data_IF_893970404191
#
_entry.id   IF_893970404191
#
_cell.length_a   1.000
_cell.length_b   1.000
_cell.length_c   1.000
_cell.angle_alpha   90.00
_cell.angle_beta   90.00
_cell.angle_gamma   90.00
#
_symmetry.space_group_name_H-M   'P 1'
#
loop_
_entity.id
_entity.type
_entity.pdbx_description
1 polymer ?
#
# COMPACT_ATOMS: atom_id res chain seq x y z
N UNK A 1 25.76 -5.65 -20.31
CA UNK A 1 25.58 -5.20 -19.17
C UNK A 1 24.89 -6.37 -18.77
N UNK A 2 24.80 -6.51 -16.78
CA UNK A 2 24.19 -7.40 -16.88
C UNK A 2 22.63 -7.51 -17.16
N UNK A 3 21.92 -8.46 -17.23
CA UNK A 3 20.39 -8.82 -17.56
C UNK A 3 19.67 -9.15 -16.08
N UNK A 4 18.73 -8.86 -15.94
CA UNK A 4 18.21 -9.26 -14.56
C UNK A 4 16.63 -9.32 -14.71
N UNK A 5 15.58 -10.32 -14.82
CA UNK A 5 14.24 -10.42 -14.54
C UNK A 5 13.39 -9.83 -13.35
N UNK A 6 12.34 -9.47 -13.51
CA UNK A 6 11.27 -8.79 -12.68
C UNK A 6 10.21 -9.90 -13.35
N UNK A 7 9.36 -10.71 -12.30
CA UNK A 7 8.53 -11.82 -12.51
C UNK A 7 7.46 -11.53 -11.34
N UNK A 8 5.74 -11.70 -11.87
CA UNK A 8 5.26 -10.49 -11.17
C UNK A 8 3.97 -11.26 -11.90
N UNK A 9 2.73 -12.19 -10.99
CA UNK A 9 1.32 -12.66 -11.39
C UNK A 9 0.43 -11.39 -11.03
N UNK A 10 0.19 -10.99 -12.30
CA UNK A 10 -0.81 -9.86 -12.67
C UNK A 10 0.01 -8.71 -12.53
N UNK A 11 1.44 -8.49 -12.57
CA UNK A 11 2.66 -7.51 -12.06
C UNK A 11 1.85 -6.50 -12.86
N UNK A 12 1.42 -5.82 -14.25
CA UNK A 12 1.48 -4.38 -14.50
C UNK A 12 -0.10 -3.69 -13.68
N UNK A 13 -0.60 -4.27 -12.53
CA UNK A 13 -2.02 -3.80 -11.78
C UNK A 13 -1.13 -2.62 -11.26
N UNK A 14 -2.30 -2.00 -10.70
CA UNK A 14 -2.41 -0.52 -9.37
C UNK A 14 -2.37 -1.04 -8.09
N UNK A 15 -2.11 -2.29 -8.40
CA UNK A 15 -1.73 -2.36 -6.30
C UNK A 15 -0.56 -1.76 -5.90
N UNK A 16 -0.44 -1.50 -4.48
CA UNK A 16 0.81 -1.24 -3.85
C UNK A 16 1.85 -2.50 -3.95
N UNK A 17 1.88 -3.66 -4.17
CA UNK A 17 2.90 -4.73 -4.80
C UNK A 17 3.41 -4.44 -5.99
N UNK A 18 2.43 -4.72 -6.92
CA UNK A 18 2.47 -3.77 -8.14
C UNK A 18 3.15 -2.97 -8.63
N UNK A 19 3.09 -1.70 -7.95
CA UNK A 19 3.35 -0.53 -8.44
C UNK A 19 4.96 -0.50 -8.08
N UNK A 20 5.24 -1.17 -7.19
CA UNK A 20 6.79 -0.94 -6.01
C UNK A 20 7.63 -1.80 -7.05
N UNK A 21 6.90 -2.69 -7.08
CA UNK A 21 7.95 -3.60 -8.47
C UNK A 21 8.27 -3.20 -9.90
N UNK A 22 6.98 -2.82 -10.38
CA UNK A 22 6.91 -2.20 -11.69
C UNK A 22 8.35 -0.87 -11.40
N UNK A 23 8.29 0.30 -10.30
CA UNK A 23 8.83 1.69 -10.26
C UNK A 23 10.70 0.83 -9.99
N UNK A 24 10.64 -0.01 -9.01
CA UNK A 24 12.34 -1.37 -8.67
C UNK A 24 12.47 -1.45 -9.62
N UNK A 25 11.58 -1.55 -10.97
CA UNK A 25 11.98 -2.28 -12.21
C UNK A 25 12.46 -1.49 -13.42
N UNK A 26 11.65 0.18 -13.08
CA UNK A 26 11.42 1.26 -14.15
C UNK A 26 13.64 1.79 -13.42
N UNK A 27 13.84 1.88 -11.83
CA UNK A 27 14.96 2.27 -11.42
C UNK A 27 16.09 1.67 -12.33
N UNK A 28 15.44 0.12 -11.77
CA UNK A 28 17.24 -0.84 -12.23
C UNK A 28 17.12 -0.64 -13.66
N UNK A 29 16.37 -0.39 -14.24
CA UNK A 29 16.32 -0.33 -15.99
C UNK A 29 17.43 0.48 -16.28
N UNK A 30 17.73 1.61 -15.53
CA UNK A 30 18.84 2.35 -15.57
C UNK A 30 20.46 2.36 -15.92
N UNK A 31 20.33 1.23 -15.30
CA UNK A 31 21.92 0.44 -14.84
C UNK A 31 22.04 -1.05 -15.30
N UNK A 32 20.47 -1.88 -15.37
CA UNK A 32 20.65 -3.21 -15.91
C UNK A 32 19.85 -3.41 -17.52
N UNK A 33 20.19 -4.31 -17.79
CA UNK A 33 18.94 -4.57 -19.09
C UNK A 33 17.74 -5.48 -17.98
N UNK A 34 16.96 -5.29 -18.59
CA UNK A 34 15.34 -5.36 -17.57
C UNK A 34 14.49 -5.96 -18.41
N UNK A 35 14.08 -7.57 -18.20
CA UNK A 35 13.24 -8.03 -18.45
C UNK A 35 11.94 -7.86 -17.69
N UNK A 36 10.55 -7.62 -17.40
CA UNK A 36 9.99 -7.56 -17.23
C UNK A 36 8.44 -8.67 -17.24
N UNK A 37 8.63 -9.74 -16.47
CA UNK A 37 7.31 -10.56 -16.92
C UNK A 37 6.32 -10.47 -16.28
N UNK A 38 4.64 -10.40 -16.97
CA UNK A 38 3.71 -10.02 -16.51
C UNK A 38 2.31 -10.81 -17.38
N UNK A 39 1.45 -11.15 -16.15
CA UNK A 39 0.07 -11.77 -16.80
C UNK A 39 -0.92 -10.66 -16.45
N UNK A 40 -2.07 -10.67 -17.02
CA UNK A 40 -3.63 -10.53 -16.84
C UNK A 40 -3.40 -11.29 -15.37
N UNK A 41 -4.71 -10.81 -15.03
CA UNK A 41 -5.29 -11.02 -13.70
C UNK A 41 -5.62 -12.68 -14.15
N UNK A 42 -5.85 -13.70 -13.39
CA UNK A 42 -6.35 -14.76 -13.25
C UNK A 42 -7.37 -15.07 -12.27
N UNK A 43 -8.10 -15.83 -12.25
CA UNK A 43 -9.21 -16.40 -11.04
C UNK A 43 -8.75 -17.38 -9.90
N UNK A 44 -8.36 -16.80 -8.86
CA UNK A 44 -7.76 -17.90 -7.77
C UNK A 44 -8.96 -18.71 -7.37
N UNK A 45 -8.49 -20.09 -7.12
CA UNK A 45 -8.74 -20.91 -6.21
C UNK A 45 -8.13 -21.00 -4.91
N UNK A 46 -9.20 -21.31 -4.10
CA UNK A 46 -9.13 -21.00 -2.53
C UNK A 46 -9.34 -19.63 -2.58
N UNK A 47 -9.36 -19.26 -2.76
CA UNK A 47 -9.64 -17.24 -2.72
C UNK A 47 -10.99 -16.70 -2.96
N UNK A 48 -11.44 -15.74 -2.51
CA UNK A 48 -13.12 -15.25 -3.29
C UNK A 48 -12.34 -14.01 -3.54
N UNK A 49 -10.88 -14.06 -3.39
CA UNK A 49 -10.19 -12.40 -3.99
C UNK A 49 -9.93 -12.46 -5.39
N UNK A 50 -9.86 -10.62 -5.76
CA UNK A 50 -9.98 -10.85 -7.31
C UNK A 50 -8.27 -9.88 -7.80
N UNK A 51 -7.49 -10.78 -8.22
CA UNK A 51 -6.63 -9.80 -8.48
C UNK A 51 -6.58 -8.86 -9.64
N UNK A 52 -6.21 -7.37 -10.02
CA UNK A 52 -6.76 -6.48 -10.47
C UNK A 52 -6.14 -6.80 -11.77
N UNK A 53 -7.36 -6.55 -12.70
CA UNK A 53 -5.77 -6.74 -14.32
C UNK A 53 -5.19 -5.63 -14.25
N UNK A 54 -4.06 -5.82 -15.31
CA UNK A 54 -3.34 -4.38 -16.22
C UNK A 54 -4.09 -3.04 -15.67
N UNK A 55 -3.41 -2.29 -15.24
CA UNK A 55 -3.61 -1.04 -15.32
C UNK A 55 -2.63 -0.17 -16.40
N UNK A 56 -3.79 -0.16 -17.54
CA UNK A 56 -3.13 0.64 -19.07
C UNK A 56 -2.04 2.18 -18.36
N UNK A 57 -2.64 2.77 -17.45
CA UNK A 57 -1.87 3.88 -17.00
C UNK A 57 -0.48 3.26 -16.98
N UNK A 58 -0.23 2.27 -15.55
CA UNK A 58 0.74 1.91 -15.09
C UNK A 58 2.00 1.27 -16.27
N UNK A 59 0.86 0.59 -17.45
CA UNK A 59 1.60 -0.48 -18.29
C UNK A 59 2.37 0.65 -19.04
N UNK A 60 1.45 2.19 -19.98
CA UNK A 60 2.79 3.19 -20.32
C UNK A 60 3.61 3.81 -19.58
N UNK A 61 3.21 3.76 -18.27
CA UNK A 61 4.50 4.42 -18.13
C UNK A 61 5.63 3.19 -17.82
N UNK A 62 5.69 2.04 -17.57
CA UNK A 62 6.62 1.05 -17.58
C UNK A 62 7.17 0.67 -18.94
N UNK A 63 6.52 1.25 -20.00
CA UNK A 63 6.91 1.20 -21.66
C UNK A 63 7.71 2.52 -22.13
N UNK A 64 7.14 3.29 -21.42
CA UNK A 64 8.27 4.47 -21.81
C UNK A 64 9.36 4.18 -20.52
N UNK A 65 9.80 3.74 -20.04
CA UNK A 65 11.60 3.76 -19.46
C UNK A 65 11.81 2.35 -20.39
N UNK A 66 12.89 2.17 -20.13
CA UNK A 66 14.14 1.14 -20.45
C UNK A 66 13.52 -0.91 -20.11
N UNK A 67 12.80 -1.00 -19.42
CA UNK A 67 12.23 -2.00 -19.10
C UNK A 67 11.53 -2.69 -20.50
N UNK A 68 12.11 -3.77 -20.78
CA UNK A 68 11.42 -4.99 -21.93
C UNK A 68 9.88 -5.50 -21.06
N UNK A 69 8.87 -5.42 -21.54
CA UNK A 69 7.65 -6.28 -20.82
C UNK A 69 7.40 -7.49 -22.01
N UNK A 70 7.15 -8.56 -21.13
CA UNK A 70 7.11 -9.47 -22.11
C UNK A 70 5.52 -10.36 -21.24
N UNK A 71 4.95 -10.17 -21.78
CA UNK A 71 3.83 -10.61 -21.67
C UNK A 71 3.23 -12.84 -21.31
N UNK A 72 2.92 -13.54 -20.57
CA UNK A 72 2.72 -14.76 -20.31
C UNK A 72 1.06 -14.80 -19.96
N UNK A 73 0.39 -16.08 -20.12
CA UNK A 73 -0.50 -16.16 -19.45
C UNK A 73 -0.84 -17.30 -18.61
N UNK A 74 -1.37 -17.25 -17.16
CA UNK A 74 -2.18 -18.21 -16.85
C UNK A 74 -3.27 -18.58 -16.40
N UNK A 75 -3.84 -19.52 -16.44
CA UNK A 75 -5.58 -19.81 -16.59
C UNK A 75 -5.76 -19.56 -15.48
N UNK A 76 -5.51 -20.07 -14.06
CA UNK A 76 -5.59 -19.89 -12.33
C UNK A 76 -4.72 -20.36 -11.87
N UNK A 77 -4.44 -19.62 -10.55
CA UNK A 77 -3.78 -19.87 -9.39
C UNK A 77 -4.13 -20.41 -8.53
N UNK A 78 -4.00 -21.88 -8.08
CA UNK A 78 -4.27 -22.51 -6.68
C UNK A 78 -3.51 -21.90 -5.48
N UNK A 79 -4.05 -21.75 -4.38
CA UNK A 79 -3.67 -21.30 -3.64
C UNK A 79 -4.15 -22.28 -2.36
N UNK A 80 -5.16 -23.57 -2.38
CA UNK A 80 -5.50 -24.26 -1.71
C UNK A 80 -4.36 -25.29 -1.12
N UNK A 81 -3.31 -25.20 -1.56
CA UNK A 81 -2.09 -26.29 -0.95
C UNK A 81 -1.00 -24.67 -0.56
N UNK A 82 -0.31 -25.23 0.34
CA UNK A 82 1.34 -24.67 0.57
C UNK A 82 1.92 -24.25 -0.62
N UNK A 83 1.71 -25.04 -1.70
CA UNK A 83 2.67 -24.40 -3.03
C UNK A 83 1.58 -23.63 -3.54
N UNK A 84 1.10 -22.32 -3.75
CA UNK A 84 0.62 -21.91 -4.97
C UNK A 84 1.19 -21.99 -6.15
N UNK A 85 0.36 -22.45 -6.91
CA UNK A 85 1.07 -22.94 -8.24
C UNK A 85 0.10 -22.41 -9.51
N UNK A 86 0.21 -22.16 -10.71
CA UNK A 86 -0.09 -21.13 -11.99
C UNK A 86 -0.65 -22.28 -12.93
N UNK A 87 -1.19 -22.62 -12.84
CA UNK A 87 -1.59 -23.37 -13.89
C UNK A 87 -2.36 -23.21 -15.50
N UNK A 88 -2.27 -23.64 -16.17
CA UNK A 88 -2.35 -23.86 -17.78
C UNK A 88 -1.51 -22.40 -18.03
N UNK A 89 -0.61 -22.33 -17.58
CA UNK A 89 0.87 -21.37 -18.18
C UNK A 89 1.74 -21.66 -19.10
N UNK A 90 1.99 -20.68 -20.03
CA UNK A 90 2.84 -20.55 -21.06
C UNK A 90 4.51 -20.03 -20.21
N UNK A 91 4.34 -19.95 -19.24
CA UNK A 91 5.26 -18.97 -18.91
C UNK A 91 7.21 -19.73 -19.25
N UNK A 92 6.80 -21.04 -18.92
CA UNK A 92 8.20 -21.58 -19.20
C UNK A 92 8.85 -21.67 -20.85
N UNK A 93 7.46 -21.10 -21.80
CA UNK A 93 8.37 -21.52 -23.04
C UNK A 93 9.18 -19.41 -23.49
N UNK A 94 8.68 -18.80 -22.88
CA UNK A 94 8.88 -17.48 -22.62
C UNK A 94 10.24 -17.27 -21.66
N UNK A 95 10.39 -17.81 -20.80
CA UNK A 95 11.42 -17.83 -19.59
C UNK A 95 12.18 -19.17 -19.38
N UNK A 96 13.55 -18.18 -19.32
CA UNK A 96 14.74 -19.11 -19.67
C UNK A 96 16.06 -18.50 -18.16
N UNK A 97 16.54 -19.26 -17.30
CA UNK A 97 16.86 -18.95 -16.09
C UNK A 97 18.50 -18.34 -16.47
N UNK A 98 19.07 -19.19 -17.43
CA UNK A 98 20.56 -19.22 -17.69
C UNK A 98 20.71 -17.55 -18.77
N UNK A 99 19.55 -16.87 -18.86
CA UNK A 99 19.92 -15.64 -19.40
C UNK A 99 19.80 -14.46 -18.21
N UNK A 100 19.42 -14.82 -17.04
CA UNK A 100 19.62 -13.38 -15.90
C UNK A 100 21.06 -14.05 -14.89
N UNK A 101 21.04 -12.75 -14.62
CA UNK A 101 22.03 -13.11 -13.15
C UNK A 101 21.46 -12.99 -11.77
N UNK A 102 20.26 -12.33 -12.14
CA UNK A 102 19.04 -12.12 -10.57
C UNK A 102 17.83 -12.26 -11.34
N UNK A 103 17.08 -12.63 -10.26
CA UNK A 103 15.66 -12.82 -10.27
C UNK A 103 15.03 -12.00 -9.58
N UNK A 104 14.30 -10.68 -9.40
CA UNK A 104 12.88 -10.29 -8.41
C UNK A 104 11.76 -10.60 -8.80
N UNK A 105 11.19 -11.01 -7.71
CA UNK A 105 9.21 -11.73 -7.60
C UNK A 105 9.01 -10.99 -6.50
N UNK A 106 7.78 -11.25 -6.48
CA UNK A 106 6.66 -10.75 -5.17
C UNK A 106 5.54 -11.61 -4.99
N UNK A 107 5.67 -12.20 -3.95
CA UNK A 107 4.85 -13.33 -3.50
C UNK A 107 4.29 -12.94 -2.34
N UNK A 108 3.70 -13.29 -1.62
CA UNK A 108 2.86 -13.71 0.06
C UNK A 108 3.68 -14.03 0.57
N UNK A 109 4.97 -14.73 0.21
CA UNK A 109 5.70 -15.15 0.99
C UNK A 109 5.65 -16.78 1.23
N UNK A 110 4.73 -17.49 0.42
CA UNK A 110 4.20 -18.79 0.07
C UNK A 110 5.27 -19.56 -1.00
N UNK A 111 5.67 -20.54 -1.15
CA UNK A 111 6.54 -21.38 -2.05
C UNK A 111 5.28 -20.84 -3.10
N UNK A 112 6.10 -20.65 -4.39
CA UNK A 112 5.44 -20.39 -5.61
C UNK A 112 6.29 -21.07 -7.03
N UNK A 113 5.10 -21.56 -7.55
CA UNK A 113 4.99 -22.38 -9.00
C UNK A 113 4.45 -20.78 -10.02
N UNK A 114 5.67 -21.00 -10.79
CA UNK A 114 7.12 -21.63 -10.83
C UNK A 114 8.47 -21.15 -10.42
N UNK A 115 8.32 -20.19 -9.56
CA UNK A 115 9.69 -19.76 -8.56
C UNK A 115 10.25 -21.25 -8.39
N UNK A 116 9.63 -22.25 -7.96
CA UNK A 116 10.24 -23.26 -6.85
C UNK A 116 11.09 -24.39 -8.43
N UNK A 117 10.48 -24.11 -9.78
CA UNK A 117 11.47 -24.51 -10.73
C UNK A 117 12.55 -23.81 -10.93
N UNK A 118 12.71 -22.59 -10.54
CA UNK A 118 14.19 -21.96 -10.45
C UNK A 118 14.73 -22.53 -9.71
N UNK A 119 16.01 -22.80 -10.06
CA UNK A 119 17.05 -23.57 -9.16
C UNK A 119 18.70 -23.00 -9.11
N UNK A 120 19.20 -22.43 -10.29
CA UNK A 120 20.26 -22.12 -10.45
C UNK A 120 20.68 -20.14 -10.44
N UNK A 121 19.78 -19.43 -10.55
CA UNK A 121 19.73 -17.71 -10.85
C UNK A 121 19.00 -17.72 -9.21
N UNK A 122 20.07 -16.56 -8.63
CA UNK A 122 19.60 -16.48 -7.70
C UNK A 122 18.31 -15.25 -7.57
N UNK A 123 17.42 -15.26 -6.42
CA UNK A 123 16.43 -15.06 -6.34
C UNK A 123 16.40 -13.44 -5.56
N UNK A 124 15.33 -12.70 -5.55
CA UNK A 124 14.99 -11.64 -4.20
C UNK A 124 13.56 -11.61 -4.49
N UNK A 125 13.02 -12.57 -3.21
CA UNK A 125 12.07 -11.93 -2.81
C UNK A 125 11.13 -11.31 -1.84
N UNK A 126 10.21 -10.40 -2.91
CA UNK A 126 9.99 -8.92 -2.23
C UNK A 126 8.32 -9.74 -1.53
N UNK A 127 8.74 -9.44 -0.24
CA UNK A 127 7.41 -10.06 0.93
C UNK A 127 6.28 -8.80 1.10
N UNK A 128 5.47 -8.12 0.48
CA UNK A 128 4.28 -7.31 0.86
C UNK A 128 3.34 -7.79 1.46
N UNK A 129 2.81 -9.11 1.55
CA UNK A 129 1.85 -9.78 2.73
C UNK A 129 2.03 -10.71 3.08
N UNK A 130 2.10 -11.43 4.43
CA UNK A 130 2.81 -12.01 5.44
C UNK A 130 1.81 -13.50 5.27
N UNK A 131 1.97 -14.34 3.85
CA UNK A 131 0.99 -15.58 3.79
C UNK A 131 1.63 -16.69 4.64
N UNK A 132 3.26 -16.36 4.28
CA UNK A 132 4.12 -17.56 4.82
C UNK A 132 5.28 -17.40 4.76
N UNK A 133 6.19 -18.94 4.37
CA UNK A 133 7.50 -18.48 4.27
C UNK A 133 8.08 -19.41 3.06
N UNK A 134 9.01 -18.88 2.54
CA UNK A 134 9.48 -19.65 1.20
C UNK A 134 11.01 -19.70 1.65
N UNK A 135 11.68 -20.71 1.92
CA UNK A 135 13.05 -20.74 2.19
C UNK A 135 14.24 -21.31 1.38
N UNK A 136 13.31 -21.73 0.03
CA UNK A 136 13.99 -22.37 -1.14
C UNK A 136 15.49 -21.56 -1.36
N UNK A 137 16.55 -22.61 -1.69
CA UNK A 137 18.04 -22.30 -1.91
C UNK A 137 18.49 -21.11 -2.34
N UNK A 138 17.84 -20.85 -3.50
CA UNK A 138 18.14 -20.27 -4.54
C UNK A 138 17.83 -18.36 -3.90
N UNK A 139 16.38 -18.76 -3.14
CA UNK A 139 16.22 -17.15 -2.73
C UNK A 139 17.69 -16.65 -1.87
N UNK A 140 18.00 -15.80 -2.71
CA UNK A 140 19.36 -15.46 -1.85
C UNK A 140 18.97 -14.09 -0.54
N UNK A 141 18.09 -13.78 -0.73
CA UNK A 141 17.15 -12.19 -0.17
C UNK A 141 15.69 -12.26 -0.24
N UNK A 142 15.21 -12.32 1.03
CA UNK A 142 14.25 -12.00 1.06
C UNK A 142 13.64 -10.79 1.59
N UNK A 143 12.80 -9.69 0.69
CA UNK A 143 12.77 -8.09 1.47
C UNK A 143 11.69 -8.01 1.83
N UNK A 144 11.54 -7.75 3.18
CA UNK A 144 9.91 -7.46 3.77
C UNK A 144 10.40 -6.00 4.38
N UNK A 145 9.22 -5.08 4.27
CA UNK A 145 8.60 -3.98 4.03
C UNK A 145 8.44 -3.56 5.26
N UNK A 146 8.73 -3.88 6.56
CA UNK A 146 8.36 -3.51 7.64
C UNK A 146 9.26 -4.13 8.83
N UNK A 147 9.45 -3.27 9.75
CA UNK A 147 9.57 -4.68 11.34
C UNK A 147 8.67 -5.17 11.62
N UNK A 148 7.33 -5.06 11.51
CA UNK A 148 6.18 -5.40 11.64
C UNK A 148 6.13 -7.27 10.83
N UNK A 149 6.25 -6.95 9.62
CA UNK A 149 6.42 -7.96 8.36
C UNK A 149 7.58 -9.14 8.83
N UNK A 150 8.67 -8.60 9.04
CA UNK A 150 9.84 -8.86 9.32
C UNK A 150 9.86 -10.04 10.94
N UNK A 151 9.27 -9.11 12.33
CA UNK A 151 8.75 -10.06 13.00
C UNK A 151 8.00 -11.59 12.85
N UNK A 152 6.84 -11.38 12.05
CA UNK A 152 5.71 -12.12 11.83
C UNK A 152 6.39 -13.44 10.78
N UNK A 153 7.24 -12.60 10.04
CA UNK A 153 7.83 -13.80 9.29
C UNK A 153 8.64 -14.84 9.44
N UNK A 154 9.78 -14.18 10.65
CA UNK A 154 10.47 -14.80 11.46
C UNK A 154 9.97 -15.93 12.75
N UNK A 155 9.04 -15.47 13.06
CA UNK A 155 8.07 -15.92 14.20
C UNK A 155 7.60 -17.67 13.03
N UNK A 156 7.46 -17.23 12.00
CA UNK A 156 6.65 -18.26 11.05
C UNK A 156 8.04 -18.97 10.10
N UNK A 157 9.39 -19.14 10.80
CA UNK A 157 10.21 -19.81 10.98
C UNK A 157 10.86 -19.04 9.16
N UNK A 158 10.84 -18.29 9.21
CA UNK A 158 11.54 -17.24 7.76
C UNK A 158 13.03 -17.65 8.47
N UNK A 159 14.46 -17.61 7.33
CA UNK A 159 15.60 -17.28 7.43
C UNK A 159 15.82 -16.12 8.21
N UNK A 160 16.84 -15.99 9.59
CA UNK A 160 17.06 -15.00 9.96
C UNK A 160 18.30 -13.96 9.37
N UNK A 161 19.11 -15.13 8.20
CA UNK A 161 20.75 -14.61 7.69
C UNK A 161 19.99 -14.46 6.26
N UNK A 162 18.90 -14.52 6.03
CA UNK A 162 18.45 -14.18 4.29
C UNK A 162 17.54 -13.18 4.30
N UNK A 163 17.36 -11.90 5.25
CA UNK A 163 16.21 -11.16 4.84
C UNK A 163 17.02 -9.78 5.25
N UNK A 164 16.32 -8.66 4.71
CA UNK A 164 16.61 -7.58 4.80
C UNK A 164 15.25 -6.45 4.66
N UNK A 165 15.36 -5.62 5.62
CA UNK A 165 14.29 -4.97 5.67
C UNK A 165 14.28 -3.59 5.13
N UNK A 166 13.46 -3.32 3.94
CA UNK A 166 13.60 -2.10 2.34
C UNK A 166 12.00 -1.59 2.69
N UNK A 167 11.59 -0.67 3.30
CA UNK A 167 10.71 -0.21 3.26
C UNK A 167 10.44 -0.22 1.49
N UNK A 168 9.00 -0.43 1.37
CA UNK A 168 8.57 0.37 0.08
C UNK A 168 8.31 2.00 -0.01
N UNK A 169 9.55 2.52 -0.98
CA UNK A 169 9.01 4.12 -1.68
C UNK A 169 8.41 4.16 -2.92
N UNK A 170 8.07 5.57 -2.95
CA UNK A 170 6.93 5.72 -3.88
C UNK A 170 7.20 7.20 -4.20
N UNK A 171 7.37 7.08 -5.96
CA UNK A 171 7.93 8.35 -6.69
C UNK A 171 6.98 9.47 -5.48
N UNK A 172 7.65 10.42 -5.28
CA UNK A 172 6.79 11.85 -4.81
C UNK A 172 5.69 11.94 -5.98
N UNK A 173 4.72 12.32 -5.39
CA UNK A 173 3.52 13.29 -6.55
C UNK A 173 3.56 14.00 -6.75
N UNK A 174 3.74 15.24 -7.88
CA UNK A 174 3.44 16.19 -8.25
C UNK A 174 2.95 16.87 -7.10
N UNK A 175 3.19 17.56 -6.47
CA UNK A 175 2.23 18.45 -5.48
C UNK A 175 1.50 19.89 -6.10
N UNK A 176 0.23 20.23 -5.98
CA UNK A 176 -0.34 21.01 -6.47
C UNK A 176 -0.33 22.17 -5.67
N UNK A 177 -1.67 23.07 -5.35
CA UNK A 177 -2.39 24.19 -4.75
C UNK A 177 -3.43 24.00 -4.53
N UNK A 178 -4.08 23.15 -5.55
CA UNK A 178 -5.41 22.89 -5.72
C UNK A 178 -6.10 22.16 -4.69
N UNK A 179 -7.35 22.45 -4.16
CA UNK A 179 -8.27 21.43 -2.96
C UNK A 179 -9.42 21.31 -3.65
N UNK A 180 -10.45 20.80 -2.62
CA UNK A 180 -11.56 20.97 -2.98
C UNK A 180 -12.35 21.67 -2.48
N UNK A 181 -11.64 22.69 -1.46
CA UNK A 181 -12.53 23.75 0.13
C UNK A 181 -13.21 24.50 -0.95
N UNK A 182 -13.10 25.32 -1.91
CA UNK A 182 -14.12 26.03 -2.67
C UNK A 182 -15.39 25.40 -3.41
N UNK A 183 -14.66 24.45 -3.74
CA UNK A 183 -16.28 23.58 -4.48
C UNK A 183 -17.02 23.27 -3.81
N UNK A 184 -16.24 22.57 -2.50
CA UNK A 184 -17.23 22.11 -1.33
C UNK A 184 -17.93 23.07 -0.38
N UNK A 185 -17.44 24.50 -0.73
CA UNK A 185 -17.56 25.20 0.68
C UNK A 185 -17.46 24.93 1.80
N UNK A 186 -16.21 24.83 1.99
CA UNK A 186 -15.45 24.24 3.11
C UNK A 186 -13.81 24.67 3.34
N UNK A 187 -14.23 26.31 3.07
CA UNK A 187 -13.07 27.48 3.08
C UNK A 187 -12.28 27.48 4.71
N UNK A 188 -13.18 27.15 5.79
CA UNK A 188 -13.19 27.48 6.89
C UNK A 188 -13.64 26.27 7.53
N UNK A 189 -13.13 25.36 7.32
CA UNK A 189 -13.68 24.08 8.26
C UNK A 189 -12.15 23.90 8.59
N UNK A 190 -11.93 22.80 9.71
CA UNK A 190 -11.15 21.55 9.84
C UNK A 190 -11.51 20.52 9.47
N UNK A 191 -10.58 19.73 8.31
CA UNK A 191 -10.84 18.74 7.89
C UNK A 191 -10.45 17.76 7.98
N UNK A 192 -10.94 16.85 8.59
CA UNK A 192 -10.25 15.21 8.81
C UNK A 192 -10.81 14.76 7.79
N UNK A 193 -9.99 13.63 7.78
CA UNK A 193 -10.26 12.77 6.52
C UNK A 193 -9.45 11.33 6.01
N UNK A 194 -9.59 10.35 5.00
CA UNK A 194 -8.96 9.99 4.08
C UNK A 194 -8.69 9.25 3.20
N UNK A 195 -8.16 9.20 2.40
CA UNK A 195 -8.18 7.83 1.27
C UNK A 195 -7.81 6.84 1.15
N UNK A 196 -8.45 5.77 0.15
CA UNK A 196 -8.38 4.07 0.81
C UNK A 196 -9.12 3.59 -0.65
N UNK A 197 -8.75 2.52 -0.68
CA UNK A 197 -9.43 1.67 -2.00
C UNK A 197 -11.24 1.56 -1.83
N UNK A 198 -11.91 1.22 -2.52
CA UNK A 198 -13.59 0.55 -2.34
C UNK A 198 -13.72 -0.52 -1.80
N UNK A 199 -13.69 -1.48 -0.50
CA UNK A 199 -13.31 -2.34 -0.08
C UNK A 199 -13.96 -2.73 1.00
N UNK A 200 -15.09 -3.45 1.35
CA UNK A 200 -15.67 -3.98 2.25
C UNK A 200 -14.67 -4.42 3.42
N UNK A 201 -14.16 -5.34 2.97
CA UNK A 201 -12.94 -6.10 3.63
C UNK A 201 -12.18 -5.24 5.05
N UNK A 202 -11.89 -4.17 4.49
CA UNK A 202 -10.48 -3.49 4.92
C UNK A 202 -11.97 -2.23 5.92
N UNK A 203 -12.91 -2.28 6.14
CA UNK A 203 -13.92 -1.40 6.86
C UNK A 203 -13.51 -1.06 8.18
N UNK A 204 -13.27 0.30 8.81
CA UNK A 204 -12.87 0.05 10.04
C UNK A 204 -14.12 1.40 10.83
N UNK A 205 -15.26 0.82 11.54
CA UNK A 205 -16.06 1.97 12.27
C UNK A 205 -15.31 2.98 12.91
N UNK A 206 -13.96 3.02 13.66
CA UNK A 206 -13.62 3.57 14.90
C UNK A 206 -13.30 4.76 14.23
N UNK A 207 -12.89 5.80 13.11
CA UNK A 207 -12.81 7.01 12.18
C UNK A 207 -13.85 8.25 12.60
N UNK A 208 -15.34 6.76 12.10
CA UNK A 208 -16.82 7.67 12.31
C UNK A 208 -17.33 7.87 13.70
N UNK A 209 -17.09 7.07 14.38
CA UNK A 209 -17.44 6.64 15.60
C UNK A 209 -16.58 7.85 16.73
N UNK A 210 -15.07 8.29 16.19
CA UNK A 210 -14.48 8.94 16.93
C UNK A 210 -14.85 10.66 16.67
N UNK A 211 -15.17 10.73 15.61
CA UNK A 211 -15.75 12.06 14.74
C UNK A 211 -16.80 12.18 15.38
N UNK A 212 -17.86 11.45 15.48
CA UNK A 212 -19.19 11.75 15.82
C UNK A 212 -19.25 12.58 17.34
N UNK A 213 -18.41 11.79 18.26
CA UNK A 213 -17.76 12.93 19.46
C UNK A 213 -17.35 13.82 19.47
N UNK A 214 -16.70 14.37 18.24
CA UNK A 214 -15.85 15.56 18.24
C UNK A 214 -16.71 16.44 16.71
N UNK A 215 -17.72 15.99 16.51
CA UNK A 215 -18.44 17.20 15.50
C UNK A 215 -19.00 18.13 15.62
N UNK A 216 -18.84 19.27 14.99
CA UNK A 216 -19.58 20.22 15.26
C UNK A 216 -19.29 21.25 13.66
N UNK A 217 -20.00 22.54 13.81
CA UNK A 217 -20.27 23.41 12.75
C UNK A 217 -18.18 23.95 11.95
N UNK A 218 -17.65 23.92 12.63
CA UNK A 218 -16.12 24.19 12.49
C UNK A 218 -15.12 23.12 11.75
N UNK A 219 -15.74 21.81 11.74
CA UNK A 219 -14.79 20.69 11.58
C UNK A 219 -15.89 19.81 10.47
N UNK A 220 -15.12 19.12 9.38
CA UNK A 220 -15.65 18.35 8.22
C UNK A 220 -14.92 16.76 7.96
N UNK A 221 -15.89 15.98 8.17
CA UNK A 221 -15.19 15.05 7.45
C UNK A 221 -15.01 14.14 6.05
N UNK A 222 -14.25 14.27 5.58
CA UNK A 222 -13.95 14.35 3.73
C UNK A 222 -13.31 12.44 3.48
N UNK A 223 -13.72 11.61 2.54
CA UNK A 223 -13.41 10.59 2.67
C UNK A 223 -13.26 10.54 0.77
N UNK A 224 -12.36 9.78 0.28
CA UNK A 224 -12.30 9.58 -1.04
C UNK A 224 -12.26 7.82 -0.88
N UNK A 225 -12.75 7.64 -2.15
CA UNK A 225 -12.98 6.17 -1.66
C UNK A 225 -13.46 5.53 -0.53
N UNK A 226 -12.73 4.08 -0.23
CA UNK A 226 -13.47 4.02 1.08
C UNK A 226 -14.34 2.63 0.61
N UNK A 227 -14.76 1.54 1.87
CA UNK A 227 -16.27 0.87 1.90
C UNK A 227 -17.48 2.13 1.38
N UNK A 228 -18.18 1.23 1.41
CA UNK A 228 -19.21 2.28 0.87
C UNK A 228 -20.21 1.89 2.20
N UNK A 229 -19.83 1.34 3.04
CA UNK A 229 -20.39 1.29 4.65
C UNK A 229 -19.92 2.40 5.27
N UNK A 230 -18.43 2.67 4.89
CA UNK A 230 -18.61 4.64 5.48
C UNK A 230 -19.94 5.18 5.02
N UNK A 231 -20.34 5.43 4.01
CA UNK A 231 -21.67 6.12 3.74
C UNK A 231 -23.09 6.03 4.73
N UNK A 232 -23.45 4.50 4.83
CA UNK A 232 -24.11 3.86 5.82
C UNK A 232 -23.73 4.31 7.33
N UNK A 233 -22.39 4.11 7.92
CA UNK A 233 -22.24 4.41 8.76
C UNK A 233 -22.51 5.83 10.11
N UNK A 234 -22.28 6.85 8.45
CA UNK A 234 -22.62 8.39 8.76
C UNK A 234 -24.00 8.55 8.77
N UNK A 235 -24.54 7.93 8.11
CA UNK A 235 -26.08 8.14 8.35
C UNK A 235 -26.84 7.58 9.53
N UNK A 236 -26.40 5.78 10.00
CA UNK A 236 -26.38 5.59 10.91
C UNK A 236 -26.31 6.08 12.05
N UNK A 237 -25.11 7.10 12.46
CA UNK A 237 -24.53 8.01 13.26
C UNK A 237 -24.97 9.77 13.57
N UNK A 238 -25.82 9.70 12.52
CA UNK A 238 -26.55 10.91 11.92
C UNK A 238 -25.54 12.19 12.08
N UNK A 239 -24.59 11.52 11.10
CA UNK A 239 -23.36 13.00 10.85
C UNK A 239 -23.43 13.75 9.45
N UNK A 240 -23.64 15.08 10.00
CA UNK A 240 -24.09 15.92 9.05
C UNK A 240 -22.56 16.52 8.02
N UNK A 241 -21.43 17.00 8.77
CA UNK A 241 -20.63 17.41 8.24
C UNK A 241 -19.08 16.48 7.64
N UNK A 242 -20.17 15.45 6.95
CA UNK A 242 -19.35 14.28 5.75
C UNK A 242 -19.84 14.68 4.13
N UNK A 243 -18.73 14.13 3.60
CA UNK A 243 -18.87 13.61 2.22
C UNK A 243 -17.48 12.52 1.72
N UNK A 244 -18.17 11.86 0.91
CA UNK A 244 -17.44 10.92 0.78
C UNK A 244 -17.40 10.76 -1.11
N UNK A 245 -16.26 10.70 -1.40
CA UNK A 245 -16.04 10.94 -3.28
C UNK A 245 -16.24 9.07 -3.44
N UNK A 246 -16.26 9.13 -4.86
CA UNK A 246 -15.75 7.83 -5.30
C UNK A 246 -14.41 7.55 -5.16
N UNK A 247 -13.83 5.88 -5.43
CA UNK A 247 -12.40 6.15 -4.99
C UNK A 247 -11.61 6.13 -7.06
N UNK A 248 -10.39 7.08 -6.47
CA UNK A 248 -9.90 7.55 -7.57
C UNK A 248 -8.36 6.97 -7.42
N UNK A 249 -7.66 6.31 -8.43
CA UNK A 249 -6.13 6.10 -8.72
C UNK A 249 -5.64 7.40 -9.22
N UNK A 250 -6.50 8.71 -10.14
CA UNK A 250 -5.77 9.71 -10.72
C UNK A 250 -4.66 10.83 -9.62
N UNK A 251 -3.57 10.50 -9.74
CA UNK A 251 -2.52 11.11 -8.92
C UNK A 251 -3.27 12.53 -8.75
N UNK A 252 -3.95 13.49 -9.39
CA UNK A 252 -4.29 14.93 -9.79
C UNK A 252 -5.41 14.72 -8.60
N UNK A 253 -6.12 13.66 -8.45
CA UNK A 253 -7.45 14.38 -7.71
C UNK A 253 -6.95 13.41 -6.31
N UNK A 254 -6.22 12.57 -6.27
CA UNK A 254 -5.22 12.41 -4.82
C UNK A 254 -4.80 13.73 -4.37
N UNK A 255 -4.19 14.20 -5.37
CA UNK A 255 -3.30 15.54 -4.56
C UNK A 255 -4.15 16.43 -4.33
N UNK A 256 -5.05 16.72 -5.04
CA UNK A 256 -6.32 17.51 -4.63
C UNK A 256 -6.97 17.10 -3.37
N UNK A 257 -7.43 16.27 -3.10
CA UNK A 257 -7.77 15.66 -1.66
C UNK A 257 -6.89 15.87 -0.67
N UNK A 258 -5.63 15.82 -0.95
CA UNK A 258 -4.39 15.54 0.64
C UNK A 258 -4.41 16.64 0.71
N UNK A 259 -4.53 18.07 -0.07
CA UNK A 259 -4.14 19.39 -0.20
C UNK A 259 -5.67 20.42 0.91
N UNK A 260 -6.95 19.35 0.61
CA UNK A 260 -7.89 19.60 0.87
C UNK A 260 -7.74 19.22 2.79
N UNK A 261 -7.13 18.17 3.27
CA UNK A 261 -7.19 17.93 4.79
C UNK A 261 -6.27 18.42 5.74
N UNK A 262 -6.73 18.79 7.42
CA UNK A 262 -6.06 19.30 7.98
C UNK A 262 -5.25 18.06 8.83
N UNK A 263 -6.27 16.73 8.77
CA UNK A 263 -5.28 15.42 9.50
C UNK A 263 -6.16 14.20 8.39
N UNK A 264 -5.13 13.75 8.42
CA UNK A 264 -4.97 12.07 7.75
C UNK A 264 -5.46 11.08 9.35
N UNK A 265 -6.61 10.55 9.09
CA UNK A 265 -7.54 9.74 9.44
C UNK A 265 -6.98 8.22 9.18
N UNK A 266 -6.27 7.41 9.70
CA UNK A 266 -6.01 6.02 8.97
C UNK A 266 -6.78 5.35 9.97
N UNK A 267 -7.21 4.13 9.47
CA UNK A 267 -8.05 3.07 9.66
C UNK A 267 -8.57 2.00 8.41
N UNK A 268 -8.07 0.65 9.70
CA UNK A 268 -8.34 -0.39 8.29
C UNK A 268 -8.43 -1.35 9.32
N UNK A 269 -9.50 -2.20 8.79
CA UNK A 269 -10.05 -3.84 9.96
C UNK A 269 -8.77 -4.71 9.66
N UNK A 270 -7.90 -4.57 9.24
CA UNK A 270 -6.67 -5.34 9.68
C UNK A 270 -5.10 -4.73 9.87
N UNK A 271 -5.32 -3.50 9.84
CA UNK A 271 -3.84 -2.87 9.79
C UNK A 271 -3.29 -2.77 8.78
N UNK A 272 -1.85 -2.40 8.65
CA UNK A 272 -0.96 -1.96 7.39
C UNK A 272 -0.06 -2.69 7.60
N UNK A 273 0.56 -3.52 6.49
CA UNK A 273 1.93 -4.24 6.12
C UNK A 273 2.83 -3.08 5.86
N UNK A 274 2.34 -1.93 5.65
CA UNK A 274 3.35 -0.27 5.62
C UNK A 274 2.50 0.39 6.01
N UNK A 275 1.32 0.64 4.95
CA UNK A 275 0.78 2.01 4.90
C UNK A 275 1.10 3.02 3.89
N UNK A 276 1.30 2.81 2.38
CA UNK A 276 1.74 3.70 1.81
C UNK A 276 0.69 5.35 1.76
N UNK A 277 -0.48 4.79 2.03
CA UNK A 277 -1.24 5.99 2.05
C UNK A 277 -1.06 7.03 3.60
N UNK A 278 -0.38 6.33 4.15
CA UNK A 278 0.36 6.95 5.32
C UNK A 278 1.40 8.01 5.09
N UNK A 279 2.19 7.53 4.13
CA UNK A 279 3.69 8.15 3.75
C UNK A 279 2.85 9.18 3.11
N UNK A 280 1.69 8.64 1.64
CA UNK A 280 1.41 9.87 0.94
C UNK A 280 0.76 10.87 1.58
N UNK A 281 0.18 10.86 2.88
CA UNK A 281 -0.68 11.92 3.94
C UNK A 281 0.64 12.59 4.53
N UNK A 282 1.77 12.07 4.82
CA UNK A 282 3.34 12.56 5.53
C UNK A 282 3.90 13.52 4.47
N UNK A 283 3.77 13.11 2.88
CA UNK A 283 4.24 14.30 2.11
C UNK A 283 3.54 15.28 2.19
N UNK A 284 2.67 15.58 2.40
CA UNK A 284 1.56 16.67 2.81
C UNK A 284 2.15 17.57 3.63
N UNK A 285 2.80 16.70 4.81
CA UNK A 285 2.38 17.51 6.23
C UNK A 285 1.67 17.32 6.86
N UNK A 286 0.57 16.33 6.79
CA UNK A 286 -0.56 16.10 7.45
C UNK A 286 -0.38 14.91 8.79
N UNK A 287 -0.80 15.55 9.76
CA UNK A 287 -0.50 14.80 11.55
C UNK A 287 -1.63 13.35 10.92
N UNK A 288 -1.40 12.62 11.31
CA UNK A 288 -1.78 11.25 11.41
C UNK A 288 -2.04 11.00 12.51
N UNK A 289 -3.73 10.05 12.67
CA UNK A 289 -4.20 9.65 13.80
C UNK A 289 -4.78 7.96 13.25
N UNK A 290 -3.93 7.17 14.28
CA UNK A 290 -4.56 5.50 13.44
C UNK A 290 -5.24 4.65 14.73
N UNK A 291 -5.39 3.52 14.22
CA UNK A 291 -5.71 2.73 15.50
C UNK A 291 -4.86 1.30 15.06
N UNK A 292 -4.56 0.05 15.91
CA UNK A 292 -3.94 -0.76 16.01
C UNK A 292 -4.97 -1.99 15.55
N UNK A 293 -4.26 -2.86 15.02
CA UNK A 293 -5.08 -4.25 14.22
C UNK A 293 -4.29 -5.33 14.11
N UNK A 294 -4.54 -6.43 13.19
CA UNK A 294 -3.72 -7.22 13.17
C UNK A 294 -1.97 -7.37 12.56
N UNK A 295 -2.08 -6.84 11.75
CA UNK A 295 -0.68 -5.78 11.28
C UNK A 295 -0.88 -4.76 11.39
N UNK A 296 0.22 -4.20 11.91
CA UNK A 296 0.40 -2.81 12.56
C UNK A 296 1.89 -2.02 12.13
N UNK A 297 2.69 -2.26 10.91
CA UNK A 297 3.07 -1.45 10.75
C UNK A 297 2.78 0.36 10.56
N UNK A 298 1.68 0.28 10.43
CA UNK A 298 1.34 2.06 10.43
C UNK A 298 2.19 2.55 12.02
N UNK A 299 2.17 2.27 12.97
CA UNK A 299 2.57 2.46 13.76
C UNK A 299 4.07 3.22 13.97
N UNK A 300 4.83 2.29 13.04
CA UNK A 300 6.89 2.65 12.92
C UNK A 300 6.23 3.40 11.76
N UNK A 301 5.60 3.58 11.06
CA UNK A 301 5.25 4.74 9.70
C UNK A 301 5.49 6.07 10.44
N UNK A 302 4.50 5.95 10.98
CA UNK A 302 3.45 7.18 11.99
C UNK A 302 4.84 7.66 12.79
N UNK A 303 5.10 7.22 13.80
CA UNK A 303 6.16 7.29 14.63
C UNK A 303 5.86 8.62 15.34
N UNK A 304 6.60 9.80 15.34
CA UNK A 304 6.06 11.07 16.08
C UNK A 304 5.06 12.14 15.41
N UNK A 305 4.98 11.78 13.74
CA UNK A 305 3.69 12.50 12.79
C UNK A 305 2.40 12.24 13.51
N UNK A 306 2.00 11.43 14.58
CA UNK A 306 1.01 11.42 15.09
C UNK A 306 0.75 10.66 16.43
N UNK A 307 -0.65 9.47 15.98
CA UNK A 307 -0.60 9.03 17.98
C UNK A 307 -1.87 7.14 16.74
N UNK A 308 -1.14 6.43 17.21
CA UNK A 308 -2.06 5.16 17.29
C UNK A 308 -2.53 4.63 18.68
N UNK A 309 -3.56 4.86 18.50
CA UNK A 309 -4.34 3.99 19.46
C UNK A 309 -4.95 2.67 19.49
N UNK A 310 -5.26 1.44 20.21
CA UNK A 310 -6.19 0.63 20.68
C UNK A 310 -7.50 0.89 19.76
N UNK A 311 -7.61 -0.07 19.10
CA UNK A 311 -9.50 -0.24 18.19
C UNK A 311 -10.32 0.20 18.94
N UNK A 312 -9.92 -0.09 19.91
CA UNK A 312 -11.63 0.37 21.04
C UNK A 312 -11.38 1.34 21.59
N UNK A 313 -10.30 1.96 22.03
CA UNK A 313 -9.92 3.25 22.31
C UNK A 313 -10.85 4.37 21.55
N UNK A 314 -11.65 4.39 21.00
CA UNK A 314 -12.86 5.87 20.50
C UNK A 314 -12.14 6.90 21.53
N UNK A 315 -12.66 7.05 22.92
CA UNK A 315 -12.62 7.90 23.47
C UNK A 315 -11.37 8.62 23.30
N UNK A 316 -9.80 7.93 22.92
CA UNK A 316 -8.62 8.24 23.41
C UNK A 316 -8.42 8.85 21.70
N UNK A 317 -9.26 8.65 20.37
CA UNK A 317 -9.05 8.89 19.29
C UNK A 317 -9.96 9.92 19.13
N UNK A 318 -10.82 10.25 19.60
CA UNK A 318 -11.66 11.41 19.45
C UNK A 318 -10.89 12.46 20.41
N UNK A 319 -10.45 12.48 21.76
CA UNK A 319 -9.78 12.82 22.12
C UNK A 319 -8.10 13.78 21.62
N UNK A 320 -7.46 13.18 20.40
CA UNK A 320 -6.58 13.69 19.58
C UNK A 320 -7.25 14.16 18.54
N UNK A 321 -8.42 13.56 17.83
CA UNK A 321 -8.85 14.62 17.19
C UNK A 321 -9.12 16.18 17.33
N UNK A 322 -10.09 15.88 18.61
CA UNK A 322 -10.37 17.63 19.00
C UNK A 322 -8.81 18.50 19.51
N UNK A 323 -8.00 17.93 19.70
CA UNK A 323 -6.60 18.15 20.37
C UNK A 323 -5.72 19.25 19.35
N UNK A 324 -5.75 18.13 18.16
CA UNK A 324 -4.61 18.57 16.87
C UNK A 324 -6.07 19.70 16.18
N UNK A 325 -7.37 20.06 16.34
CA UNK A 325 -7.46 20.46 16.01
C UNK A 325 -7.96 22.44 16.60
N UNK A 326 -7.60 22.44 17.97
CA UNK A 326 -7.39 23.50 18.75
C UNK A 326 -6.20 24.18 19.51
N UNK A 327 -5.16 22.85 19.13
CA UNK A 327 -3.89 23.05 20.14
C UNK A 327 -3.07 23.75 18.84
N UNK A 328 -3.04 24.81 18.15
CA UNK A 328 -2.25 25.15 16.90
C UNK A 328 -0.49 24.45 17.09
N UNK A 329 0.18 24.72 18.10
CA UNK A 329 1.44 24.55 18.48
C UNK A 329 1.58 22.91 18.46
N UNK A 330 1.15 22.12 18.99
CA UNK A 330 0.71 20.67 19.09
C UNK A 330 0.80 20.39 17.27
N UNK A 331 -0.27 20.78 16.83
CA UNK A 331 -0.62 20.91 15.42
C UNK A 331 0.41 20.86 14.36
N UNK A 332 1.34 22.00 14.62
CA UNK A 332 2.30 22.03 13.85
C UNK A 332 3.62 21.62 13.97
N UNK A 333 3.45 20.90 15.11
CA UNK A 333 4.56 19.67 16.09
C UNK A 333 4.85 18.56 14.86
N UNK A 334 3.59 18.21 14.83
CA UNK A 334 2.63 16.69 14.50
C UNK A 334 3.03 16.81 12.69
N UNK A 335 2.63 18.61 12.15
CA UNK A 335 2.60 18.58 10.93
C UNK A 335 4.32 18.23 10.54
N UNK A 336 5.11 19.33 10.93
CA UNK A 336 6.68 19.60 11.10
C UNK A 336 7.16 17.84 10.93
N UNK A 337 6.90 17.10 12.03
CA UNK A 337 7.10 15.77 11.83
C UNK A 337 7.01 15.46 10.89
N UNK A 338 5.20 14.72 10.52
CA UNK A 338 4.64 13.93 9.37
C UNK A 338 5.95 14.12 8.00
N UNK A 339 6.69 15.85 7.68
CA UNK A 339 7.36 16.36 6.34
C UNK A 339 8.58 15.40 6.19
N UNK A 340 9.01 15.67 8.15
CA UNK A 340 10.37 15.48 8.10
C UNK A 340 10.37 13.79 8.26
N UNK A 341 9.97 12.77 8.97
CA UNK A 341 9.90 11.56 8.65
C UNK A 341 9.43 11.30 7.21
N UNK A 342 9.06 11.75 6.52
CA UNK A 342 8.85 11.42 4.87
C UNK A 342 10.33 11.64 4.55
N UNK A 343 10.50 12.53 4.66
CA UNK A 343 12.06 13.07 3.73
C UNK A 343 12.84 12.09 4.15
N UNK A 344 12.99 11.49 5.34
CA UNK A 344 14.23 10.58 6.31
C UNK A 344 13.80 8.98 5.04
N UNK A 345 12.18 8.42 5.11
CA UNK A 345 12.23 7.17 4.91
C UNK A 345 11.66 6.91 3.89
N UNK A 346 10.86 7.90 2.94
CA UNK A 346 10.13 7.50 1.70
C UNK A 346 10.58 8.33 0.30
N UNK A 347 11.65 9.38 0.53
CA UNK A 347 12.02 10.80 -0.54
C UNK A 347 13.03 9.76 -1.30
#
# INVERSE_FOLDING_TARGET
MKKIAFIKFGGLSSGGTEVNLQDVAIHLAEIYEVDFYYCDSAPYIGSDWIHPDTDEHRKKIVEKSKVSLIKFNVGYKDITNKLHTWIDTNFWDLFDEKKYSLIFTSTAGSPEYPFTDIKNTPMINVVTVNAGVNNQANIYKTILISNDSAFKWLDQGGDKDRYEIIPVFRKELERSKNDFRKELSLENKFIYGFHQRADDSIFSEVQLKAYKKVENKENFFFVLGGSKLYSSQSNDLEINNFKQLESSADPKIIDKFLNTLNVFTHGRKHGETMGLVIAEAMNYGLPIISHRAEANAQEEVIGNAGKVFNKRNIFSYSKEMKKLSIDEEYYYEKSTAAKSLYNEKFS
#
